data_IF_254698625369
#
_entry.id   IF_254698625369
#
_cell.length_a   1.000
_cell.length_b   1.000
_cell.length_c   1.000
_cell.angle_alpha   90.00
_cell.angle_beta   90.00
_cell.angle_gamma   90.00
#
_symmetry.space_group_name_H-M   'P 1'
#
loop_
_entity.id
_entity.type
_entity.pdbx_description
1 polymer ?
#
# COMPACT_ATOMS: atom_id res chain seq x y z
N UNK A 1 17.10 -63.55 -33.55
CA UNK A 1 16.98 -63.16 -32.22
C UNK A 1 16.96 -61.56 -33.26
N UNK A 2 16.51 -60.94 -33.21
CA UNK A 2 16.93 -59.27 -32.84
C UNK A 2 15.86 -58.73 -31.49
N UNK A 3 16.59 -58.64 -30.60
CA UNK A 3 16.08 -58.24 -29.26
C UNK A 3 15.81 -56.52 -29.51
N UNK A 4 14.96 -55.91 -30.00
CA UNK A 4 14.91 -54.32 -30.03
C UNK A 4 14.43 -53.60 -28.85
N UNK A 5 15.39 -52.71 -28.08
CA UNK A 5 15.31 -52.21 -27.01
C UNK A 5 14.79 -51.10 -27.16
N UNK A 6 13.38 -50.88 -26.94
CA UNK A 6 11.98 -49.86 -26.64
C UNK A 6 13.18 -49.08 -25.67
N UNK A 7 13.73 -47.65 -25.71
CA UNK A 7 14.34 -46.82 -24.86
C UNK A 7 12.78 -45.65 -24.40
N UNK A 8 12.96 -45.96 -23.39
CA UNK A 8 11.35 -45.30 -22.58
C UNK A 8 11.48 -44.07 -21.92
N UNK A 9 11.91 -42.28 -23.13
CA UNK A 9 12.00 -41.56 -22.32
C UNK A 9 10.94 -41.04 -21.49
N UNK A 10 11.34 -41.33 -19.91
CA UNK A 10 10.57 -40.29 -19.32
C UNK A 10 10.92 -38.87 -19.05
N UNK A 11 9.44 -38.18 -20.04
CA UNK A 11 9.49 -36.48 -20.07
C UNK A 11 9.15 -36.67 -18.51
N UNK A 12 9.79 -36.06 -17.78
CA UNK A 12 10.16 -34.93 -16.69
C UNK A 12 9.13 -33.79 -17.24
N UNK A 13 8.10 -33.71 -17.05
CA UNK A 13 7.09 -32.57 -16.74
C UNK A 13 8.07 -31.66 -16.22
N UNK A 14 8.45 -30.28 -16.37
CA UNK A 14 8.80 -29.16 -15.63
C UNK A 14 7.57 -28.49 -14.93
N UNK A 15 7.14 -29.12 -14.06
CA UNK A 15 5.66 -29.07 -13.30
C UNK A 15 6.55 -27.06 -12.85
N UNK A 16 5.75 -25.94 -13.71
CA UNK A 16 5.89 -24.57 -13.45
C UNK A 16 5.16 -23.81 -12.20
N UNK A 17 6.00 -24.25 -11.10
CA UNK A 17 5.48 -23.76 -9.71
C UNK A 17 5.31 -22.07 -10.16
N UNK A 18 4.13 -21.36 -9.16
CA UNK A 18 4.16 -20.62 -9.68
C UNK A 18 4.88 -19.48 -8.76
N UNK A 19 5.72 -18.40 -9.28
CA UNK A 19 6.86 -17.67 -8.25
C UNK A 19 6.21 -17.05 -6.64
N UNK A 20 4.89 -17.23 -7.02
CA UNK A 20 4.68 -16.83 -5.05
C UNK A 20 3.39 -17.65 -5.11
N UNK A 21 3.40 -17.98 -3.76
CA UNK A 21 2.40 -18.91 -3.35
C UNK A 21 0.91 -17.78 -2.63
N UNK A 22 -0.16 -18.88 -1.99
CA UNK A 22 -1.25 -17.53 -1.31
C UNK A 22 -0.68 -17.19 -0.41
N UNK A 23 0.09 -17.82 0.70
CA UNK A 23 0.72 -17.24 1.76
C UNK A 23 2.44 -16.16 1.71
N UNK A 24 2.21 -15.99 0.76
CA UNK A 24 2.87 -14.81 0.31
C UNK A 24 2.59 -13.64 0.70
N UNK A 25 3.40 -12.64 1.05
CA UNK A 25 3.00 -11.25 1.05
C UNK A 25 2.65 -10.43 -0.54
N UNK A 26 3.16 -10.68 -1.52
CA UNK A 26 2.81 -10.46 -2.92
C UNK A 26 2.30 -11.69 -3.38
N UNK A 27 0.59 -11.23 -3.80
CA UNK A 27 -0.05 -11.74 -4.09
C UNK A 27 -0.30 -11.73 -5.37
N UNK A 28 -0.35 -12.98 -6.07
CA UNK A 28 -0.59 -13.22 -7.39
C UNK A 28 -2.55 -12.70 -8.11
N UNK A 29 -2.56 -12.27 -8.98
CA UNK A 29 -3.59 -11.35 -9.82
C UNK A 29 -3.50 -11.70 -10.95
N UNK A 30 -4.72 -11.72 -11.70
CA UNK A 30 -4.75 -11.95 -13.30
C UNK A 30 -5.44 -10.51 -13.68
N UNK A 31 -5.82 -10.85 -15.17
CA UNK A 31 -6.25 -9.55 -15.89
C UNK A 31 -7.68 -9.41 -15.21
N UNK A 32 -8.65 -10.33 -14.61
CA UNK A 32 -9.65 -10.55 -13.95
C UNK A 32 -9.89 -9.72 -12.66
N UNK A 33 -8.51 -9.82 -12.05
CA UNK A 33 -8.87 -8.96 -10.58
C UNK A 33 -7.91 -7.98 -10.42
N UNK A 34 -7.31 -7.84 -11.63
CA UNK A 34 -6.12 -5.74 -12.26
C UNK A 34 -7.08 -5.22 -11.42
N UNK A 35 -8.08 -5.15 -12.55
CA UNK A 35 -9.02 -3.25 -11.99
C UNK A 35 -9.36 -3.05 -10.57
N UNK A 36 -10.47 -4.83 -9.89
CA UNK A 36 -10.59 -3.96 -8.15
C UNK A 36 -9.45 -4.04 -7.53
N UNK A 37 -8.11 -4.44 -8.04
CA UNK A 37 -7.25 -4.63 -6.83
C UNK A 37 -6.19 -3.59 -7.10
N UNK A 38 -5.74 -3.22 -8.12
CA UNK A 38 -5.02 -1.84 -8.48
C UNK A 38 -5.84 -0.76 -9.01
N UNK A 39 -6.48 -0.83 -9.52
CA UNK A 39 -7.04 0.30 -10.51
C UNK A 39 -8.14 0.99 -10.18
N UNK A 40 -9.34 -0.02 -9.42
CA UNK A 40 -10.40 1.21 -8.65
C UNK A 40 -9.87 1.40 -6.91
N UNK A 41 -9.03 1.01 -6.97
CA UNK A 41 -8.37 1.99 -5.40
C UNK A 41 -7.75 3.00 -5.43
N UNK A 42 -8.06 4.16 -5.29
CA UNK A 42 -7.81 5.42 -5.50
C UNK A 42 -6.97 5.70 -4.17
N UNK A 43 -6.66 5.19 -3.22
CA UNK A 43 -6.58 5.15 -1.84
C UNK A 43 -5.51 4.48 -1.34
N UNK A 44 -4.75 3.81 -2.51
CA UNK A 44 -3.80 2.81 -1.86
C UNK A 44 -2.75 2.99 -3.20
N UNK A 45 -1.44 2.59 -2.71
CA UNK A 45 -0.43 2.94 -3.68
C UNK A 45 -0.18 1.07 -4.11
N UNK A 46 -0.20 0.34 -5.48
CA UNK A 46 -0.13 -0.43 -5.64
C UNK A 46 1.21 -0.64 -6.11
N UNK A 47 2.68 -1.80 -5.91
CA UNK A 47 3.49 -2.08 -7.08
C UNK A 47 3.20 -3.44 -7.30
N UNK A 48 3.13 -3.36 -8.80
CA UNK A 48 2.75 -4.88 -9.90
C UNK A 48 4.54 -5.50 -10.42
N UNK A 49 4.82 -6.49 -9.98
CA UNK A 49 5.78 -7.20 -10.94
C UNK A 49 5.32 -7.88 -11.78
N UNK A 50 5.77 -7.66 -13.26
CA UNK A 50 5.24 -8.36 -14.33
C UNK A 50 6.67 -10.21 -14.57
N UNK A 51 5.93 -10.76 -14.38
CA UNK A 51 7.04 -12.27 -14.39
C UNK A 51 6.48 -12.96 -15.17
N UNK A 52 7.48 -13.91 -15.45
CA UNK A 52 7.31 -15.48 -15.89
C UNK A 52 7.97 -16.65 -15.22
N UNK A 53 7.01 -17.74 -14.60
CA UNK A 53 7.91 -18.93 -14.27
C UNK A 53 9.16 -19.17 -14.47
N UNK A 54 9.40 -19.31 -15.19
CA UNK A 54 10.62 -19.70 -16.37
C UNK A 54 11.77 -18.90 -16.28
N UNK A 55 11.65 -17.54 -15.74
CA UNK A 55 12.60 -16.30 -16.03
C UNK A 55 13.21 -16.21 -14.22
N UNK A 56 14.73 -16.83 -14.57
CA UNK A 56 15.72 -16.85 -13.43
C UNK A 56 15.74 -15.66 -12.88
N UNK A 57 16.09 -14.37 -13.64
CA UNK A 57 15.53 -13.35 -12.66
C UNK A 57 14.28 -12.63 -11.89
N UNK A 58 13.74 -13.58 -12.33
CA UNK A 58 12.01 -13.49 -11.95
C UNK A 58 12.17 -14.35 -10.34
N UNK A 59 12.25 -15.38 -10.54
CA UNK A 59 12.60 -16.60 -9.75
C UNK A 59 14.10 -15.65 -8.28
N UNK A 60 14.97 -15.23 -8.64
CA UNK A 60 16.10 -14.38 -7.58
C UNK A 60 15.07 -13.04 -7.14
N UNK A 61 14.25 -12.45 -8.13
CA UNK A 61 13.67 -11.48 -7.66
C UNK A 61 12.37 -11.89 -6.74
N UNK A 62 12.09 -12.90 -6.50
CA UNK A 62 11.06 -13.83 -5.56
C UNK A 62 10.75 -12.84 -4.00
N UNK A 63 12.27 -13.81 -3.89
CA UNK A 63 12.57 -13.10 -2.31
C UNK A 63 12.56 -11.66 -1.64
N UNK A 64 13.50 -10.58 -2.67
CA UNK A 64 13.44 -9.11 -2.28
C UNK A 64 12.63 -8.65 -2.19
N UNK A 65 11.38 -8.80 -3.53
CA UNK A 65 9.73 -8.41 -3.50
C UNK A 65 8.75 -8.97 -2.34
N UNK A 66 8.93 -10.37 -1.66
CA UNK A 66 8.02 -10.41 -0.79
C UNK A 66 8.77 -9.85 0.73
N UNK A 67 10.18 -9.64 0.67
CA UNK A 67 10.65 -8.93 2.03
C UNK A 67 10.51 -7.25 1.83
N UNK A 68 10.27 -6.85 0.87
CA UNK A 68 9.68 -5.33 0.52
C UNK A 68 8.23 -5.47 0.91
N UNK A 69 7.63 -6.65 0.28
CA UNK A 69 6.03 -6.32 0.71
C UNK A 69 5.66 -5.91 2.27
N UNK A 70 6.65 -7.28 2.82
CA UNK A 70 6.45 -7.49 4.14
C UNK A 70 6.98 -5.74 5.26
N UNK A 71 8.10 -5.11 4.79
CA UNK A 71 8.78 -3.88 5.41
C UNK A 71 7.23 -2.76 5.03
N UNK A 72 6.86 -2.88 3.97
CA UNK A 72 5.66 -1.70 3.95
C UNK A 72 3.94 -2.54 3.74
N UNK A 73 3.95 -3.68 4.79
CA UNK A 73 2.36 -4.46 4.94
C UNK A 73 1.64 -3.38 5.09
N UNK A 74 0.38 -3.25 5.07
CA UNK A 74 -0.81 -2.31 4.91
C UNK A 74 -0.37 -1.05 4.32
N UNK A 75 0.59 -0.59 4.11
CA UNK A 75 1.09 0.60 3.48
C UNK A 75 0.96 1.03 1.76
N UNK A 76 2.08 -0.39 1.39
CA UNK A 76 1.64 -0.45 0.33
C UNK A 76 1.18 -1.87 -0.51
N UNK A 77 0.57 -2.34 -1.68
CA UNK A 77 0.23 -3.30 -2.15
C UNK A 77 1.11 -4.22 -3.02
N UNK A 78 1.74 -5.11 -3.12
CA UNK A 78 2.21 -5.95 -3.75
C UNK A 78 1.77 -7.26 -4.39
N UNK A 79 1.87 -7.15 -5.71
CA UNK A 79 1.19 -7.72 -6.38
C UNK A 79 2.13 -8.50 -7.73
N UNK A 80 1.89 -9.53 -8.52
CA UNK A 80 2.21 -10.27 -9.33
C UNK A 80 1.55 -10.68 -10.12
N UNK A 81 1.82 -10.60 -11.68
CA UNK A 81 1.29 -10.87 -12.83
C UNK A 81 2.12 -11.46 -13.57
N UNK A 82 1.60 -12.52 -13.82
CA UNK A 82 2.56 -13.85 -14.79
C UNK A 82 2.47 -13.39 -16.02
N UNK A 83 2.69 -13.17 -17.27
CA UNK A 83 2.97 -12.93 -18.01
C UNK A 83 2.87 -14.28 -19.41
N UNK A 84 3.21 -15.11 -18.92
CA UNK A 84 3.72 -16.50 -19.54
C UNK A 84 2.10 -16.95 -19.69
N UNK A 85 1.26 -16.65 -18.70
CA UNK A 85 -0.39 -17.49 -18.92
C UNK A 85 -0.94 -16.17 -19.88
N UNK A 86 -1.75 -17.24 -20.41
CA UNK A 86 -2.62 -16.38 -21.65
C UNK A 86 -3.76 -15.68 -21.16
N UNK A 87 -3.95 -15.15 -19.90
CA UNK A 87 -5.00 -14.79 -19.39
C UNK A 87 -4.60 -13.04 -19.20
N UNK A 88 -2.79 -13.34 -19.35
CA UNK A 88 -2.31 -11.89 -19.02
C UNK A 88 -1.45 -11.27 -19.82
N UNK A 89 -1.25 -11.71 -20.87
CA UNK A 89 -0.54 -11.58 -21.97
C UNK A 89 -1.17 -9.90 -22.67
N UNK A 90 -2.10 -10.13 -22.93
CA UNK A 90 -3.42 -8.35 -23.23
C UNK A 90 -3.31 -7.63 -22.19
N UNK A 91 -2.96 -7.87 -20.68
CA UNK A 91 -2.42 -6.72 -19.63
C UNK A 91 -1.37 -6.60 -19.84
N UNK A 92 -0.22 -7.46 -20.04
CA UNK A 92 1.41 -7.17 -20.01
C UNK A 92 1.25 -6.36 -21.33
N UNK A 93 0.92 -6.80 -21.91
CA UNK A 93 1.00 -5.87 -23.73
C UNK A 93 0.75 -4.49 -23.33
N UNK A 94 -0.41 -4.17 -22.76
CA UNK A 94 -1.06 -2.98 -22.37
C UNK A 94 -0.20 -1.86 -21.94
N UNK A 95 0.31 -2.61 -20.42
CA UNK A 95 1.10 -1.75 -19.44
C UNK A 95 2.55 -2.40 -20.06
N UNK A 96 2.97 -2.21 -21.33
CA UNK A 96 4.52 -2.60 -22.12
C UNK A 96 5.40 -3.08 -21.68
N UNK A 97 5.16 -4.03 -20.81
CA UNK A 97 6.30 -5.14 -20.54
C UNK A 97 6.82 -5.57 -21.90
N UNK A 98 8.24 -5.46 -21.91
CA UNK A 98 9.11 -5.75 -22.97
C UNK A 98 10.15 -7.15 -22.62
N UNK A 99 10.31 -7.33 -21.19
CA UNK A 99 11.48 -7.83 -20.66
C UNK A 99 10.70 -8.35 -19.16
N UNK A 100 11.14 -9.43 -18.48
CA UNK A 100 11.49 -9.50 -17.36
C UNK A 100 12.38 -9.78 -16.34
N UNK A 101 11.71 -9.38 -15.11
CA UNK A 101 10.95 -8.85 -14.31
C UNK A 101 10.77 -7.56 -14.97
N UNK A 102 9.52 -6.73 -15.06
CA UNK A 102 9.04 -5.79 -14.94
C UNK A 102 8.71 -5.08 -13.69
N UNK A 103 8.69 -3.91 -12.92
CA UNK A 103 8.31 -3.95 -11.45
C UNK A 103 7.77 -2.15 -11.85
N UNK A 104 6.65 -2.03 -11.40
CA UNK A 104 5.76 -0.46 -11.94
C UNK A 104 4.85 -0.28 -10.47
N UNK A 105 4.63 0.63 -10.60
CA UNK A 105 4.12 1.64 -9.48
C UNK A 105 2.41 2.03 -9.87
N UNK A 106 1.56 1.88 -9.15
CA UNK A 106 -0.04 2.72 -9.35
C UNK A 106 -0.63 3.32 -8.22
N UNK A 107 -0.18 4.41 -8.11
CA UNK A 107 -0.01 5.35 -7.17
C UNK A 107 -1.75 6.30 -6.66
N UNK A 108 -2.43 6.12 -7.60
CA UNK A 108 -3.57 6.96 -7.81
C UNK A 108 -5.40 5.88 -8.72
N UNK A 109 -4.73 4.33 -8.84
CA UNK A 109 -5.73 3.51 -9.73
C UNK A 109 -5.53 4.36 -11.20
N UNK A 110 -6.54 3.94 -11.56
CA UNK A 110 -6.96 5.16 -13.46
C UNK A 110 -6.21 6.40 -13.47
N UNK A 111 -6.48 7.49 -12.13
CA UNK A 111 -5.80 8.63 -12.10
C UNK A 111 -4.54 9.10 -12.52
N UNK A 112 -3.77 8.07 -12.17
CA UNK A 112 -2.26 8.40 -12.81
C UNK A 112 -1.81 7.53 -13.61
N UNK A 113 -0.41 7.98 -14.59
CA UNK A 113 0.25 6.67 -15.53
C UNK A 113 1.04 5.91 -14.14
N UNK A 114 1.47 4.32 -14.45
CA UNK A 114 2.48 3.64 -13.83
C UNK A 114 3.06 4.46 -14.33
N UNK A 115 4.24 4.23 -12.76
CA UNK A 115 5.92 4.40 -13.01
C UNK A 115 6.65 2.97 -13.06
N UNK A 116 7.53 3.14 -14.07
CA UNK A 116 8.80 1.81 -14.05
C UNK A 116 9.73 2.27 -12.52
N UNK A 117 10.17 1.04 -12.43
CA UNK A 117 11.32 0.87 -11.56
C UNK A 117 12.54 0.70 -12.17
N UNK A 118 13.34 0.81 -12.33
CA UNK A 118 14.58 0.75 -12.43
C UNK A 118 16.01 0.61 -11.87
N UNK A 119 15.42 0.50 -10.41
CA UNK A 119 16.62 0.55 -9.99
C UNK A 119 17.35 -0.51 -9.27
N UNK A 120 17.79 -0.95 -8.85
CA UNK A 120 18.83 -2.11 -7.82
C UNK A 120 17.51 -2.90 -7.58
N UNK A 121 17.31 -4.63 -7.64
CA UNK A 121 16.50 -5.53 -7.29
C UNK A 121 16.82 -5.68 -5.91
N UNK A 122 17.20 -5.34 -4.84
CA UNK A 122 17.46 -5.83 -3.45
C UNK A 122 15.91 -5.08 -2.96
N UNK A 123 15.50 -5.50 -1.83
CA UNK A 123 14.43 -5.13 -0.70
C UNK A 123 14.50 -4.05 -0.72
N UNK A 124 15.40 -3.61 0.13
CA UNK A 124 15.88 -2.36 0.33
C UNK A 124 15.50 -1.09 -0.70
N UNK A 125 16.01 -1.04 -1.75
CA UNK A 125 15.89 -0.33 -2.73
C UNK A 125 14.20 -0.39 -3.22
N UNK A 126 13.84 -1.75 -3.39
CA UNK A 126 12.39 -1.71 -3.75
C UNK A 126 11.67 -0.95 -2.99
N UNK A 127 11.91 -1.30 -1.19
CA UNK A 127 10.95 -0.75 -0.21
C UNK A 127 10.92 0.60 -0.32
N UNK A 128 12.10 1.17 -0.39
CA UNK A 128 12.42 2.67 -0.29
C UNK A 128 11.77 3.11 -1.51
N UNK A 129 12.14 3.11 -2.71
CA UNK A 129 11.29 3.23 -4.27
C UNK A 129 9.62 3.49 -3.59
N UNK A 130 9.13 2.16 -3.77
CA UNK A 130 7.68 2.16 -3.50
C UNK A 130 6.85 2.99 -2.19
N UNK A 131 8.30 2.60 -1.21
CA UNK A 131 7.00 4.03 -0.53
C UNK A 131 7.16 5.11 -0.77
N UNK A 132 8.39 5.72 -1.84
CA UNK A 132 8.21 7.40 -2.48
C UNK A 132 6.94 7.37 -3.49
N UNK A 133 6.67 6.40 -3.72
CA UNK A 133 5.54 6.14 -4.69
C UNK A 133 4.20 6.42 -4.05
N UNK A 134 4.31 6.48 -2.72
CA UNK A 134 3.00 6.70 -1.97
C UNK A 134 2.82 8.45 -1.93
N UNK A 135 1.44 8.68 -2.55
CA UNK A 135 1.16 10.19 -2.69
C UNK A 135 1.30 10.45 -1.11
N UNK A 136 1.92 12.09 -1.23
CA UNK A 136 2.04 12.71 0.10
C UNK A 136 0.55 13.71 0.19
N UNK A 137 -0.45 13.30 1.11
CA UNK A 137 -1.56 13.81 1.74
C UNK A 137 -1.03 14.87 3.15
N UNK A 138 -0.55 14.76 3.38
CA UNK A 138 0.20 15.59 5.14
C UNK A 138 0.64 16.76 4.68
N UNK A 139 -0.34 17.80 5.36
CA UNK A 139 0.14 19.09 5.61
C UNK A 139 1.10 19.26 6.37
N UNK A 140 2.66 20.17 5.59
CA UNK A 140 3.63 20.61 7.06
C UNK A 140 3.34 22.04 7.70
N UNK A 141 3.50 21.60 9.08
CA UNK A 141 3.00 23.18 10.02
C UNK A 141 4.22 23.26 10.25
N UNK A 142 4.26 24.90 10.38
CA UNK A 142 5.86 25.41 10.30
C UNK A 142 5.94 25.63 11.87
N UNK A 143 5.13 25.84 12.70
CA UNK A 143 4.70 26.81 13.85
C UNK A 143 3.05 26.92 14.51
N UNK A 144 2.93 27.63 15.64
CA UNK A 144 1.23 28.07 16.11
C UNK A 144 0.03 27.96 14.89
N UNK A 145 0.58 29.41 14.38
CA UNK A 145 -0.37 30.29 13.40
C UNK A 145 -1.03 29.17 12.51
N UNK A 146 0.26 28.27 11.92
CA UNK A 146 -0.03 27.30 10.78
C UNK A 146 -0.98 26.34 11.35
N UNK A 147 -0.81 25.67 12.37
CA UNK A 147 -1.71 24.90 13.08
C UNK A 147 -3.10 25.36 13.16
N UNK A 148 -3.43 26.70 13.89
CA UNK A 148 -4.47 26.96 13.85
C UNK A 148 -5.17 27.18 12.99
N UNK A 149 -4.38 27.49 11.55
CA UNK A 149 -5.37 28.07 10.57
C UNK A 149 -5.83 26.96 9.86
N UNK A 150 -4.74 25.46 10.14
CA UNK A 150 -4.85 24.38 9.41
C UNK A 150 -6.02 23.69 9.90
N UNK A 151 -6.18 23.85 11.57
CA UNK A 151 -7.87 23.27 12.25
C UNK A 151 -8.71 24.13 11.94
N UNK A 152 -8.43 25.33 11.64
CA UNK A 152 -10.11 25.94 11.29
C UNK A 152 -10.56 25.97 10.10
N UNK A 153 -9.55 25.47 9.06
CA UNK A 153 -9.56 24.46 7.68
C UNK A 153 -10.59 23.24 7.68
N UNK A 154 -11.47 23.09 7.01
CA UNK A 154 -12.35 21.94 7.63
C UNK A 154 -12.42 21.42 8.52
N UNK A 155 -12.86 22.29 9.80
CA UNK A 155 -13.38 22.44 11.13
C UNK A 155 -14.53 20.62 11.60
N UNK A 156 -15.02 20.84 10.55
CA UNK A 156 -15.60 19.57 10.60
C UNK A 156 -14.90 18.12 10.16
N UNK A 157 -13.86 18.07 9.92
CA UNK A 157 -13.08 16.96 9.62
C UNK A 157 -12.31 16.69 10.85
N UNK A 158 -12.04 15.38 11.06
CA UNK A 158 -11.15 15.29 12.16
C UNK A 158 -9.21 15.81 11.74
N UNK A 159 -8.75 16.35 12.78
CA UNK A 159 -7.49 16.69 12.39
C UNK A 159 -6.44 16.01 13.12
N UNK A 160 -5.53 15.17 12.60
CA UNK A 160 -4.21 14.02 12.78
C UNK A 160 -2.87 15.09 12.16
N UNK A 161 -2.71 15.48 13.99
CA UNK A 161 -1.28 15.76 14.25
C UNK A 161 -0.47 14.68 14.66
N UNK A 162 0.90 14.92 13.93
CA UNK A 162 2.13 14.41 14.52
C UNK A 162 2.96 15.16 14.13
N UNK A 163 2.93 15.11 16.06
CA UNK A 163 4.49 15.93 16.51
C UNK A 163 5.80 15.39 16.64
N UNK A 164 6.88 15.37 15.79
CA UNK A 164 8.36 14.69 15.69
C UNK A 164 9.23 15.34 15.99
N UNK A 165 10.58 14.31 15.80
CA UNK A 165 11.60 15.41 15.71
C UNK A 165 12.30 15.02 14.46
N UNK A 166 11.96 14.14 13.47
CA UNK A 166 11.98 14.14 11.98
C UNK A 166 11.50 15.04 11.04
N UNK A 167 12.77 15.70 9.98
CA UNK A 167 11.95 16.37 9.27
C UNK A 167 11.00 15.58 8.30
N UNK A 168 11.12 14.90 7.59
CA UNK A 168 10.62 13.96 6.45
C UNK A 168 9.14 13.43 7.47
N UNK A 169 7.66 13.50 6.03
CA UNK A 169 7.30 12.80 5.88
C UNK A 169 6.91 11.30 5.77
N UNK A 170 7.07 10.19 7.21
CA UNK A 170 6.99 9.03 6.53
C UNK A 170 6.11 8.16 5.34
N UNK A 171 6.81 7.38 5.24
CA UNK A 171 5.92 6.28 4.39
C UNK A 171 4.37 5.77 5.04
N UNK A 172 3.87 5.29 6.26
CA UNK A 172 3.82 5.38 7.40
C UNK A 172 2.31 6.18 7.55
N UNK A 173 2.86 7.56 7.94
CA UNK A 173 1.82 8.72 8.02
C UNK A 173 1.58 9.23 6.30
N UNK A 174 2.13 8.97 5.59
CA UNK A 174 1.07 9.12 4.33
C UNK A 174 -0.01 7.98 3.46
N UNK A 175 0.80 6.69 4.10
CA UNK A 175 -0.06 5.73 3.84
C UNK A 175 -1.57 6.10 4.94
N UNK A 176 -1.20 6.34 5.84
CA UNK A 176 -2.58 6.44 6.71
C UNK A 176 -3.55 7.88 6.04
N UNK A 177 -2.87 8.96 5.56
CA UNK A 177 -3.37 10.05 5.01
C UNK A 177 -3.95 9.36 3.74
N UNK A 178 -3.90 8.59 2.88
CA UNK A 178 -4.40 7.56 2.00
C UNK A 178 -5.37 7.17 2.24
N UNK A 179 -5.63 6.22 3.43
CA UNK A 179 -6.71 5.41 3.44
C UNK A 179 -7.36 6.18 4.63
N UNK A 180 -7.88 7.21 5.75
CA UNK A 180 -8.97 8.34 5.70
C UNK A 180 -8.63 9.55 5.35
N UNK A 181 -9.64 9.32 3.88
CA UNK A 181 -9.32 10.82 3.17
C UNK A 181 -10.32 11.59 3.64
N UNK A 182 -11.59 11.34 4.60
CA UNK A 182 -12.08 12.66 4.96
C UNK A 182 -11.65 13.23 6.04
N UNK A 183 -10.18 13.14 7.02
CA UNK A 183 -9.26 13.35 7.78
C UNK A 183 -8.14 14.06 7.19
N UNK A 184 -7.87 15.30 8.24
CA UNK A 184 -6.63 16.06 7.62
C UNK A 184 -5.29 15.23 8.39
N UNK A 185 -4.82 15.34 7.64
CA UNK A 185 -3.24 14.91 8.12
C UNK A 185 -2.09 15.66 8.18
N UNK A 186 -1.50 16.34 9.38
CA UNK A 186 -0.47 17.71 9.87
C UNK A 186 0.47 17.00 10.56
N UNK A 187 1.77 17.08 10.13
CA UNK A 187 3.06 17.10 10.62
C UNK A 187 3.99 18.05 10.89
N UNK A 188 4.30 18.15 12.74
CA UNK A 188 5.01 19.74 12.67
C UNK A 188 6.43 18.90 13.36
N UNK A 189 7.38 19.69 12.92
CA UNK A 189 8.50 19.02 13.69
C UNK A 189 8.18 20.05 15.38
N UNK A 190 9.31 18.77 16.19
CA UNK A 190 9.63 19.27 17.48
C UNK A 190 10.58 20.21 17.85
N UNK A 191 10.35 21.16 17.52
CA UNK A 191 11.36 22.93 18.21
C UNK A 191 11.13 23.19 19.16
N UNK A 192 12.10 24.28 19.76
CA UNK A 192 12.22 25.02 20.50
C UNK A 192 10.77 26.51 20.01
N UNK A 193 10.71 26.47 18.79
CA UNK A 193 10.18 27.60 18.01
C UNK A 193 8.47 26.76 18.47
N UNK A 194 8.21 26.11 18.43
CA UNK A 194 7.12 25.42 18.51
C UNK A 194 6.88 24.85 19.67
N UNK A 195 7.34 25.48 21.20
CA UNK A 195 7.21 24.65 22.45
C UNK A 195 5.46 25.56 23.03
N UNK A 196 4.92 26.32 21.96
CA UNK A 196 3.36 26.75 22.22
C UNK A 196 2.62 26.22 22.19
N UNK A 197 2.67 25.00 20.73
CA UNK A 197 1.67 23.89 20.57
C UNK A 197 2.24 22.43 20.85
N UNK A 198 3.38 22.36 21.99
CA UNK A 198 3.59 21.68 22.63
C UNK A 198 2.82 21.57 23.81
N UNK A 199 2.73 23.21 24.49
CA UNK A 199 2.09 23.54 25.97
C UNK A 199 0.47 23.28 25.52
N UNK A 200 0.20 24.14 24.40
CA UNK A 200 -1.35 23.75 24.00
C UNK A 200 -1.55 21.92 24.13
N UNK A 201 -0.50 21.47 23.96
CA UNK A 201 -1.27 19.79 23.63
C UNK A 201 -0.47 19.37 25.12
N UNK A 202 -0.68 20.20 26.32
CA UNK A 202 -0.39 19.65 27.69
C UNK A 202 0.51 18.93 27.99
N UNK A 203 2.25 19.05 26.95
CA UNK A 203 2.72 17.92 26.86
C UNK A 203 3.98 18.54 28.08
N UNK A 204 3.86 18.37 29.59
CA UNK A 204 5.04 18.71 30.63
C UNK A 204 5.76 17.38 30.73
N UNK A 205 6.68 17.59 30.12
CA UNK A 205 8.37 16.79 30.53
C UNK A 205 8.38 15.62 29.85
N UNK A 206 9.31 15.62 29.20
CA UNK A 206 10.35 14.45 28.26
C UNK A 206 9.40 14.18 27.13
N UNK A 207 9.64 15.12 25.75
CA UNK A 207 9.10 14.67 24.55
C UNK A 207 9.29 13.29 24.13
N UNK A 208 8.98 12.68 24.12
CA UNK A 208 8.85 11.39 23.47
C UNK A 208 8.57 11.16 21.97
N UNK A 209 9.26 11.88 21.09
CA UNK A 209 8.55 11.76 19.63
C UNK A 209 9.41 11.38 19.18
N UNK A 210 8.15 9.79 18.25
CA UNK A 210 7.00 11.38 17.95
C UNK A 210 5.95 10.79 18.65
N UNK A 211 5.20 12.04 18.74
CA UNK A 211 3.80 11.91 19.71
C UNK A 211 2.46 12.03 18.20
N UNK A 212 1.14 11.43 18.54
CA UNK A 212 0.37 11.72 17.42
C UNK A 212 -1.42 11.83 18.05
N UNK A 213 -1.82 12.72 17.41
CA UNK A 213 -2.77 13.01 18.40
C UNK A 213 -3.71 13.21 17.30
N UNK A 214 -5.38 12.88 18.03
CA UNK A 214 -6.69 13.46 16.96
C UNK A 214 -7.25 14.28 17.67
N UNK A 215 -7.46 15.50 17.16
CA UNK A 215 -8.22 16.63 16.78
C UNK A 215 -9.86 17.07 16.32
N UNK A 216 -10.72 16.76 17.48
CA UNK A 216 -12.11 16.74 16.29
C UNK A 216 -12.89 18.04 16.26
N UNK A 217 -12.62 19.10 17.21
CA UNK A 217 -13.00 20.70 17.38
C UNK A 217 -12.57 21.59 16.77
N UNK A 218 -12.12 21.95 15.81
CA UNK A 218 -10.77 22.86 15.88
C UNK A 218 -9.62 23.53 16.28
N UNK A 219 -9.77 23.13 17.67
CA UNK A 219 -8.80 22.94 18.83
C UNK A 219 -8.01 22.17 19.24
N UNK A 220 -6.64 22.94 20.20
CA UNK A 220 -5.62 22.05 20.65
C UNK A 220 -6.32 21.51 21.84
N UNK A 221 -7.25 22.54 22.55
CA UNK A 221 -8.14 21.53 24.02
C UNK A 221 -8.40 20.19 23.50
N UNK A 222 -8.32 19.12 24.31
CA UNK A 222 -9.23 17.84 24.21
C UNK A 222 -8.36 17.44 23.32
N UNK A 223 -7.83 17.60 22.65
CA UNK A 223 -6.28 16.77 21.63
C UNK A 223 -6.20 15.23 22.29
N UNK A 224 -6.81 14.05 21.84
CA UNK A 224 -6.85 13.02 21.69
C UNK A 224 -5.16 12.52 21.73
N UNK A 225 -4.33 12.02 22.73
CA UNK A 225 -3.02 11.47 22.32
C UNK A 225 -3.26 9.71 22.27
N UNK A 226 -2.64 9.72 21.20
CA UNK A 226 -2.29 8.06 21.29
C UNK A 226 -0.91 7.69 22.03
N UNK A 227 -1.56 6.56 22.93
CA UNK A 227 -0.79 5.53 23.80
C UNK A 227 -0.30 4.38 22.87
N UNK A 228 -0.59 3.97 21.98
CA UNK A 228 -0.05 2.38 21.29
C UNK A 228 1.32 2.37 20.74
N UNK A 229 1.48 1.22 19.60
CA UNK A 229 3.32 0.95 18.67
C UNK A 229 2.62 2.26 18.03
N UNK A 230 3.63 3.06 17.82
CA UNK A 230 3.76 3.73 16.67
C UNK A 230 4.24 2.75 15.48
N UNK A 231 3.39 1.57 14.95
CA UNK A 231 3.27 0.83 13.85
C UNK A 231 2.52 1.07 13.30
N UNK A 232 1.97 1.22 11.84
CA UNK A 232 1.24 1.45 10.87
C UNK A 232 -0.18 0.83 11.40
N UNK A 233 -0.10 -0.83 11.34
CA UNK A 233 -1.05 -1.59 11.65
C UNK A 233 -1.82 -1.05 13.03
N UNK A 234 -1.25 -0.56 14.28
CA UNK A 234 -1.57 -0.42 15.48
C UNK A 234 -2.25 1.37 15.40
N UNK A 235 -1.38 1.86 14.18
CA UNK A 235 -2.37 3.38 14.18
C UNK A 235 -3.86 3.34 13.71
N UNK A 236 -3.43 2.18 12.42
CA UNK A 236 -4.74 2.39 11.13
C UNK A 236 -5.69 1.53 12.07
N UNK A 237 -5.44 0.87 12.80
CA UNK A 237 -7.03 0.42 14.04
C UNK A 237 -7.32 1.28 15.26
N UNK A 238 -6.46 2.04 15.31
CA UNK A 238 -6.93 3.67 16.45
C UNK A 238 -7.46 4.38 15.43
N UNK A 239 -7.16 4.91 14.52
CA UNK A 239 -7.68 5.82 13.68
C UNK A 239 -9.25 4.92 13.65
N UNK A 240 -9.37 3.72 12.77
CA UNK A 240 -10.62 3.30 12.52
C UNK A 240 -11.60 3.40 13.48
N UNK A 241 -11.03 2.96 14.84
CA UNK A 241 -12.28 3.11 15.90
C UNK A 241 -12.61 4.71 16.14
N UNK A 242 -11.42 5.08 16.65
CA UNK A 242 -11.84 6.62 17.16
C UNK A 242 -12.49 7.90 15.63
N UNK A 243 -12.24 7.57 14.58
CA UNK A 243 -12.31 8.47 13.25
C UNK A 243 -14.25 8.34 13.00
N UNK A 244 -15.10 9.38 12.82
CA UNK A 244 -16.07 9.53 12.04
C UNK A 244 -16.09 8.46 10.66
N UNK A 245 -16.98 7.74 10.13
CA UNK A 245 -17.58 7.29 8.96
C UNK A 245 -17.18 7.80 8.07
N UNK A 246 -17.39 9.38 8.32
CA UNK A 246 -17.65 10.09 7.12
C UNK A 246 -15.73 10.36 6.69
N UNK A 247 -14.87 10.15 7.69
CA UNK A 247 -13.32 9.75 7.48
C UNK A 247 -13.43 8.95 6.20
N UNK A 248 -13.52 7.64 6.75
CA UNK A 248 -12.81 6.22 6.37
C UNK A 248 -13.56 6.67 4.16
N UNK A 249 -12.74 5.49 3.93
CA UNK A 249 -12.91 5.21 2.60
C UNK A 249 -14.33 4.84 2.12
N UNK A 250 -15.25 5.65 1.51
CA UNK A 250 -16.77 5.03 1.45
C UNK A 250 -17.11 3.64 0.76
N UNK A 251 -18.23 3.65 1.26
CA UNK A 251 -18.87 2.01 1.47
C UNK A 251 -18.73 1.48 -0.23
N UNK A 252 -19.16 2.47 -1.00
CA UNK A 252 -19.28 2.37 -2.53
C UNK A 252 -18.34 1.35 -3.20
N UNK A 253 -17.12 2.09 -2.66
CA UNK A 253 -15.78 1.47 -3.67
C UNK A 253 -15.18 0.12 -2.58
N UNK A 254 -16.35 -0.23 -1.67
CA UNK A 254 -16.05 -1.67 -0.83
C UNK A 254 -17.01 -2.60 -1.80
N UNK A 255 -18.66 -2.10 -2.24
CA UNK A 255 -18.84 -2.77 -2.59
C UNK A 255 -18.93 -3.78 -3.80
N UNK A 256 -18.15 -3.12 -4.75
CA UNK A 256 -17.77 -3.82 -5.97
C UNK A 256 -17.08 -4.92 -5.85
N UNK A 257 -16.15 -5.01 -4.97
CA UNK A 257 -15.49 -6.61 -4.69
C UNK A 257 -16.29 -7.72 -3.79
N UNK A 258 -17.59 -7.03 -3.44
CA UNK A 258 -18.34 -8.00 -2.63
C UNK A 258 -19.04 -8.80 -3.81
N UNK A 259 -19.92 -8.11 -4.33
CA UNK A 259 -20.33 -8.23 -5.31
C UNK A 259 -19.75 -9.32 -6.69
N UNK A 260 -18.89 -8.92 -7.07
CA UNK A 260 -18.39 -10.02 -8.39
C UNK A 260 -17.43 -11.34 -7.55
N UNK A 261 -17.40 -11.26 -6.23
CA UNK A 261 -16.64 -12.51 -5.76
C UNK A 261 -17.70 -13.42 -5.77
N UNK A 262 -19.75 -12.89 -5.54
CA UNK A 262 -20.41 -13.90 -5.78
C UNK A 262 -20.95 -14.28 -7.43
N UNK A 263 -20.68 -13.54 -8.19
CA UNK A 263 -20.67 -13.57 -9.72
C UNK A 263 -19.61 -14.70 -10.20
N UNK A 264 -18.61 -14.80 -9.42
CA UNK A 264 -17.35 -15.43 -9.93
C UNK A 264 -17.70 -16.67 -9.61
N UNK A 265 -18.27 -16.78 -8.22
CA UNK A 265 -18.56 -18.18 -7.58
C UNK A 265 -19.74 -19.04 -8.44
N UNK A 266 -20.75 -18.26 -8.64
CA UNK A 266 -21.56 -18.47 -9.59
C UNK A 266 -21.77 -19.06 -10.76
N UNK A 267 -20.75 -18.35 -11.44
CA UNK A 267 -20.49 -18.83 -12.66
C UNK A 267 -19.42 -19.72 -12.88
N UNK A 268 -18.76 -20.44 -11.69
CA UNK A 268 -17.91 -21.75 -11.93
C UNK A 268 -18.60 -23.01 -11.46
N UNK A 269 -19.83 -22.75 -10.68
CA UNK A 269 -20.56 -23.68 -10.06
C UNK A 269 -21.71 -23.96 -11.57
N UNK A 270 -21.91 -23.46 -12.85
CA UNK A 270 -22.85 -23.53 -13.87
C UNK A 270 -22.16 -24.48 -14.65
N UNK A 271 -20.76 -24.80 -15.05
CA UNK A 271 -19.90 -24.82 -16.13
C UNK A 271 -18.96 -26.09 -15.60
N UNK A 272 -19.87 -26.76 -14.39
CA UNK A 272 -19.24 -27.96 -13.68
C UNK A 272 -20.71 -29.29 -13.89
N UNK A 273 -21.95 -28.54 -14.20
CA UNK A 273 -22.98 -29.57 -14.66
C UNK A 273 -23.42 -29.66 -16.36
#
# INVERSE_FOLDING_TARGET
MKISILSIAALLGISNAALFTANDPVKNIDSLAFDSAVLNNPYSTSVISFTAPWCGHCQRLTSQLNNAAKSLDGMVSFYNVDCDNDMNRSLCSKYQVRGFPTIKSFTRGKKAPPRDYNGERTSAAISEWAGSQVRNLVSRLSDFDAVEKWLKNDENSPHILVYTNKATTSTLLKALAQQFPGAKFGIMKSTSRNKDVKDALGLNGELTSPAVYIINDGSLEGAEKYQGKLKFKALKEWLQDSLPASSKIPVEDQKDNKNKKDKSSKKKAKSEL
#
